data_IF_787314958008
#
_entry.id   IF_787314958008
#
_cell.length_a   1.000
_cell.length_b   1.000
_cell.length_c   1.000
_cell.angle_alpha   90.00
_cell.angle_beta   90.00
_cell.angle_gamma   90.00
#
_symmetry.space_group_name_H-M   'P 1'
#
loop_
_entity.id
_entity.type
_entity.pdbx_description
1 polymer ?
#
# COMPACT_ATOMS: atom_id res chain seq x y z
N UNK A 1 -8.72 28.52 -2.79
CA UNK A 1 -8.16 27.71 -1.69
C UNK A 1 -7.62 26.76 -3.59
N UNK A 2 -5.97 26.74 -3.46
CA UNK A 2 -5.51 26.52 -5.02
C UNK A 2 -5.67 24.79 -5.36
N UNK A 3 -6.60 25.09 -6.56
CA UNK A 3 -7.03 23.92 -7.63
C UNK A 3 -6.02 23.96 -8.86
N UNK A 4 -4.81 24.47 -8.76
CA UNK A 4 -4.65 25.07 -9.78
C UNK A 4 -3.69 23.69 -10.49
N UNK A 5 -3.08 22.72 -10.14
CA UNK A 5 -2.53 21.55 -10.21
C UNK A 5 -3.17 20.04 -10.08
N UNK A 6 -4.67 20.25 -9.46
CA UNK A 6 -5.04 18.55 -9.27
C UNK A 6 -5.32 17.77 -10.58
N UNK A 7 -5.30 16.70 -10.10
CA UNK A 7 -5.61 15.02 -11.41
C UNK A 7 -6.68 14.73 -10.80
N UNK A 8 -8.01 15.06 -10.93
CA UNK A 8 -9.13 14.50 -10.76
C UNK A 8 -8.98 13.15 -11.10
N UNK A 9 -8.92 12.27 -11.78
CA UNK A 9 -8.54 11.03 -12.01
C UNK A 9 -7.70 10.45 -11.05
N UNK A 10 -6.77 10.32 -10.67
CA UNK A 10 -5.90 10.02 -9.54
C UNK A 10 -6.19 10.20 -8.07
N UNK A 11 -6.98 11.39 -7.77
CA UNK A 11 -8.21 11.21 -6.90
C UNK A 11 -9.10 10.22 -6.77
N UNK A 12 -9.66 10.00 -7.99
CA UNK A 12 -10.88 8.53 -8.15
C UNK A 12 -10.38 7.77 -8.11
N UNK A 13 -9.05 7.29 -8.97
CA UNK A 13 -8.72 5.95 -8.76
C UNK A 13 -8.08 5.18 -7.65
N UNK A 14 -7.82 6.76 -6.87
CA UNK A 14 -6.99 6.33 -4.56
C UNK A 14 -8.50 6.09 -4.29
N UNK A 15 -9.61 7.23 -4.39
CA UNK A 15 -11.17 6.65 -3.68
C UNK A 15 -11.61 5.57 -4.07
N UNK A 16 -11.42 4.71 -5.27
CA UNK A 16 -12.18 3.46 -5.77
C UNK A 16 -10.97 2.05 -4.78
N UNK A 17 -9.61 2.63 -4.76
CA UNK A 17 -8.95 1.59 -4.12
C UNK A 17 -9.31 1.68 -2.54
N UNK A 18 -9.33 2.91 -2.28
CA UNK A 18 -9.47 2.58 -0.53
C UNK A 18 -10.82 1.63 -0.35
N UNK A 19 -11.91 2.53 -1.03
CA UNK A 19 -13.35 1.71 -0.60
C UNK A 19 -13.37 -0.20 -0.88
N UNK A 20 -12.55 -0.45 -2.11
CA UNK A 20 -12.47 -1.87 -2.45
C UNK A 20 -11.29 -2.22 -0.82
N UNK A 21 -10.60 -1.33 -0.03
CA UNK A 21 -9.90 -1.93 0.63
C UNK A 21 -10.74 -2.42 2.34
N UNK A 22 -11.32 -0.77 2.32
CA UNK A 22 -12.81 -1.03 3.24
C UNK A 22 -13.48 -2.37 2.94
N UNK A 23 -14.39 -2.84 1.91
CA UNK A 23 -15.13 -3.48 2.01
C UNK A 23 -14.40 -5.16 2.33
N UNK A 24 -12.84 -4.93 1.85
CA UNK A 24 -12.19 -6.86 2.17
C UNK A 24 -12.11 -6.46 3.29
N UNK A 25 -11.69 -5.53 4.34
CA UNK A 25 -11.57 -5.90 5.61
C UNK A 25 -12.79 -6.03 6.20
N UNK A 26 -14.12 -5.25 6.17
CA UNK A 26 -14.99 -5.72 6.54
C UNK A 26 -15.53 -7.18 6.10
N UNK A 27 -15.27 -7.71 4.99
CA UNK A 27 -15.44 -9.58 4.74
C UNK A 27 -14.91 -10.20 5.71
N UNK A 28 -13.13 -9.76 5.53
CA UNK A 28 -12.04 -10.41 6.58
C UNK A 28 -12.78 -10.83 7.90
N UNK A 29 -13.31 -9.54 9.04
CA UNK A 29 -13.94 -9.45 9.87
C UNK A 29 -15.57 -10.28 9.72
N UNK A 30 -16.23 -10.05 9.03
CA UNK A 30 -17.31 -11.07 8.86
C UNK A 30 -16.68 -12.44 8.88
N UNK A 31 -16.10 -13.01 8.53
CA UNK A 31 -15.51 -14.53 8.20
C UNK A 31 -14.77 -15.20 9.38
N UNK A 32 -13.67 -14.29 9.89
CA UNK A 32 -12.82 -15.02 10.71
C UNK A 32 -13.23 -14.33 12.19
N UNK A 33 -13.80 -13.15 12.06
CA UNK A 33 -14.16 -12.74 13.63
C UNK A 33 -15.76 -13.18 14.16
N UNK A 34 -16.57 -13.14 12.78
CA UNK A 34 -17.96 -13.29 13.03
C UNK A 34 -18.87 -14.43 12.64
N UNK A 35 -17.38 -15.21 11.91
CA UNK A 35 -18.12 -16.71 11.48
C UNK A 35 -19.45 -16.38 10.45
N UNK A 36 -19.41 -15.30 9.76
CA UNK A 36 -20.33 -15.57 8.85
C UNK A 36 -19.80 -16.00 7.14
N UNK A 37 -20.59 -16.70 6.91
CA UNK A 37 -19.61 -17.74 5.14
C UNK A 37 -19.62 -16.78 3.99
N UNK A 38 -18.48 -16.32 3.52
CA UNK A 38 -18.31 -15.59 2.35
C UNK A 38 -17.51 -15.76 1.70
N UNK A 39 -17.65 -17.63 1.14
CA UNK A 39 -16.45 -18.02 -0.07
C UNK A 39 -16.00 -17.00 -0.73
N UNK A 40 -16.19 -16.49 -1.30
CA UNK A 40 -16.21 -16.10 -2.71
C UNK A 40 -15.12 -14.69 -2.97
N UNK A 41 -14.51 -14.04 -1.31
CA UNK A 41 -13.86 -13.01 -0.69
C UNK A 41 -12.36 -13.93 -0.26
N UNK A 42 -12.66 -14.82 -0.12
CA UNK A 42 -11.36 -16.19 0.50
C UNK A 42 -10.91 -17.19 -0.88
N UNK A 43 -10.92 -17.12 -1.58
CA UNK A 43 -10.21 -18.07 -2.87
C UNK A 43 -9.16 -17.07 -2.99
N UNK A 44 -7.99 -17.97 -3.81
CA UNK A 44 -6.63 -17.20 -4.03
C UNK A 44 -6.85 -16.14 -5.52
N UNK A 45 -7.48 -16.62 -6.38
CA UNK A 45 -7.76 -15.35 -6.68
C UNK A 45 -8.15 -14.08 -6.27
N UNK A 46 -9.06 -14.03 -5.53
CA UNK A 46 -9.11 -12.78 -4.76
C UNK A 46 -7.85 -11.86 -3.84
N UNK A 47 -6.73 -12.83 -3.55
CA UNK A 47 -5.66 -12.39 -3.02
C UNK A 47 -4.92 -11.44 -4.34
N UNK A 48 -4.91 -11.72 -5.49
CA UNK A 48 -4.56 -11.33 -6.47
C UNK A 48 -4.94 -10.00 -6.45
N UNK A 49 -6.55 -9.60 -6.76
CA UNK A 49 -7.29 -8.85 -6.89
C UNK A 49 -6.76 -7.44 -5.60
N UNK A 50 -6.71 -8.02 -4.63
CA UNK A 50 -6.70 -7.21 -3.17
C UNK A 50 -4.75 -6.49 -3.53
N UNK A 51 -3.84 -7.46 -4.19
CA UNK A 51 -2.92 -6.88 -4.68
C UNK A 51 -2.75 -5.98 -5.70
N UNK A 52 -3.50 -6.19 -6.48
CA UNK A 52 -3.93 -5.09 -7.79
C UNK A 52 -4.44 -3.57 -6.93
N UNK A 53 -5.22 -3.64 -6.59
CA UNK A 53 -5.79 -2.88 -5.80
C UNK A 53 -4.85 -1.91 -4.33
N UNK A 54 -3.84 -2.42 -3.83
CA UNK A 54 -2.98 -1.96 -3.05
C UNK A 54 -1.71 -1.38 -4.20
N UNK A 55 -1.19 -2.21 -5.27
CA UNK A 55 -0.31 -1.40 -5.77
C UNK A 55 -1.41 -0.25 -6.80
N UNK A 56 -1.77 -0.17 -7.15
CA UNK A 56 -2.80 0.68 -7.64
C UNK A 56 -2.52 2.07 -6.67
N UNK A 57 -2.67 1.92 -5.50
CA UNK A 57 -3.05 2.65 -4.26
C UNK A 57 -1.44 3.49 -4.22
N UNK A 58 -0.29 2.55 -3.96
CA UNK A 58 1.42 2.66 -3.71
C UNK A 58 1.67 3.61 -5.12
N UNK A 59 1.05 3.12 -6.47
CA UNK A 59 1.77 3.57 -7.40
C UNK A 59 1.13 5.24 -7.33
N UNK A 60 -0.14 5.76 -7.08
CA UNK A 60 -0.61 6.71 -7.09
C UNK A 60 -0.10 7.37 -5.95
N UNK A 61 0.29 7.63 -4.91
CA UNK A 61 1.66 7.90 -3.61
C UNK A 61 2.46 8.16 -4.61
N UNK A 62 3.01 7.39 -5.55
CA UNK A 62 4.75 7.90 -6.33
C UNK A 62 4.50 8.78 -6.93
N UNK A 63 2.94 8.89 -7.84
CA UNK A 63 2.99 9.59 -8.77
C UNK A 63 2.87 10.83 -8.06
N UNK A 64 1.85 11.28 -7.26
CA UNK A 64 1.16 12.43 -6.10
C UNK A 64 3.01 12.73 -5.09
N UNK A 65 3.59 11.89 -5.33
CA UNK A 65 4.82 12.39 -4.42
C UNK A 65 6.25 13.67 -5.48
N UNK A 66 5.49 13.78 -6.64
CA UNK A 66 6.10 14.94 -7.41
C UNK A 66 5.29 15.87 -7.44
N UNK A 67 4.22 16.30 -6.81
CA UNK A 67 3.71 17.46 -6.52
C UNK A 67 3.95 17.58 -4.62
N UNK A 68 4.65 17.01 -4.19
CA UNK A 68 4.72 17.27 -2.82
C UNK A 68 6.04 18.21 -2.68
N UNK A 69 5.88 19.54 -1.93
CA UNK A 69 6.75 19.76 -1.56
C UNK A 69 8.04 19.32 -0.47
N UNK A 70 7.50 18.37 0.68
CA UNK A 70 8.77 17.64 0.94
C UNK A 70 8.02 16.05 0.91
N UNK A 71 8.55 15.40 0.35
CA UNK A 71 8.22 13.82 0.28
C UNK A 71 8.68 13.39 2.31
N UNK A 72 9.79 13.81 2.31
CA UNK A 72 10.28 13.61 3.61
C UNK A 72 9.55 13.89 4.91
N UNK A 73 9.19 14.98 4.77
CA UNK A 73 8.33 15.57 6.16
C UNK A 73 6.64 14.51 5.94
N UNK A 74 5.93 14.29 4.58
CA UNK A 74 5.04 13.19 4.73
C UNK A 74 5.41 11.98 4.89
N UNK A 75 6.69 11.52 4.53
CA UNK A 75 7.07 10.05 5.02
C UNK A 75 7.02 10.01 6.06
N UNK A 76 7.43 10.81 7.16
CA UNK A 76 7.45 10.86 8.76
C UNK A 76 6.74 10.50 9.42
N UNK A 77 5.40 11.46 8.45
CA UNK A 77 4.05 11.71 8.97
C UNK A 77 3.45 10.53 9.26
N UNK A 78 3.41 9.87 7.72
CA UNK A 78 2.82 8.81 7.57
C UNK A 78 3.26 6.79 8.36
N UNK A 79 4.36 7.36 8.14
CA UNK A 79 5.10 6.12 9.28
C UNK A 79 5.24 6.18 10.31
N UNK A 80 5.10 7.38 10.72
CA UNK A 80 4.38 7.66 12.41
C UNK A 80 3.12 7.75 12.99
N UNK A 81 2.28 7.75 12.23
CA UNK A 81 0.65 7.08 12.03
C UNK A 81 0.74 5.46 11.94
N UNK A 82 1.78 4.56 11.04
CA UNK A 82 1.33 3.41 11.02
C UNK A 82 2.11 2.89 12.67
N UNK A 83 3.14 3.51 13.14
CA UNK A 83 3.28 3.01 14.08
C UNK A 83 2.39 3.45 15.50
N UNK A 84 1.61 4.48 15.69
CA UNK A 84 0.14 4.57 16.19
C UNK A 84 -0.42 3.12 15.76
N UNK A 85 -0.74 2.90 15.00
CA UNK A 85 -1.41 1.67 14.29
C UNK A 85 -0.55 0.71 15.58
N UNK A 86 0.30 0.28 14.92
CA UNK A 86 1.07 -1.08 15.81
C UNK A 86 0.86 -1.41 17.00
N UNK A 87 1.37 0.46 17.49
CA UNK A 87 0.91 0.23 19.06
C UNK A 87 -0.26 -0.37 19.58
N UNK A 88 -1.31 0.70 18.98
CA UNK A 88 -3.11 0.30 19.30
C UNK A 88 -3.51 -1.44 18.83
N UNK A 89 -2.83 -1.69 18.03
CA UNK A 89 -2.83 -3.31 17.90
C UNK A 89 -2.98 -3.97 18.21
N UNK A 90 -1.26 -4.03 19.24
CA UNK A 90 -0.25 -4.66 20.09
C UNK A 90 -1.41 -4.93 21.34
N UNK A 91 -2.32 -4.09 21.49
CA UNK A 91 -3.13 -4.48 22.59
C UNK A 91 -4.30 -4.77 22.39
N UNK A 92 -5.05 -4.68 21.44
CA UNK A 92 -6.28 -4.87 20.81
C UNK A 92 -6.37 -6.42 20.06
N UNK A 93 -5.14 -6.63 19.08
CA UNK A 93 -5.21 -8.00 18.91
C UNK A 93 -3.56 -8.04 19.26
N UNK A 94 -2.71 -8.55 20.46
CA UNK A 94 -1.57 -9.17 20.67
C UNK A 94 -1.24 -10.20 20.13
N UNK A 95 -1.77 -11.23 19.53
CA UNK A 95 -1.34 -12.50 18.92
C UNK A 95 -1.05 -11.82 17.05
N UNK A 96 -1.34 -11.02 16.62
CA UNK A 96 -1.12 -10.46 15.46
C UNK A 96 -0.95 -8.97 15.54
N UNK A 97 0.05 -8.02 16.24
CA UNK A 97 -0.19 -6.91 15.90
C UNK A 97 -0.01 -6.70 14.10
N UNK A 98 -0.07 -5.37 14.09
CA UNK A 98 0.08 -4.50 12.38
C UNK A 98 1.77 -3.92 12.87
N UNK A 99 2.90 -4.59 12.51
CA UNK A 99 4.21 -4.77 12.54
C UNK A 99 4.84 -3.78 11.47
N UNK A 100 3.96 -4.06 10.22
CA UNK A 100 4.62 -3.54 8.91
C UNK A 100 3.35 -3.27 8.09
N UNK A 101 2.57 -2.48 8.11
CA UNK A 101 1.33 -2.53 7.12
C UNK A 101 1.43 -1.43 6.43
N UNK A 102 0.65 -0.74 5.46
CA UNK A 102 1.03 -0.29 4.17
C UNK A 102 1.10 1.42 4.98
N UNK A 103 0.60 1.97 5.61
CA UNK A 103 1.47 3.60 6.21
C UNK A 103 3.24 2.82 6.42
N UNK A 104 3.28 2.16 6.88
CA UNK A 104 5.05 1.73 7.24
C UNK A 104 5.81 1.89 5.99
N UNK A 105 5.26 1.22 5.00
CA UNK A 105 5.73 0.82 3.57
C UNK A 105 5.53 2.46 2.73
N UNK A 106 4.55 3.15 2.90
CA UNK A 106 4.91 4.03 2.02
C UNK A 106 5.74 5.26 2.97
N UNK A 107 5.33 5.38 4.03
CA UNK A 107 6.30 6.30 4.80
C UNK A 107 7.42 6.04 4.62
N UNK A 108 8.25 5.14 4.80
CA UNK A 108 10.01 4.47 4.04
C UNK A 108 9.77 4.88 2.51
N UNK A 109 9.06 4.34 1.92
CA UNK A 109 9.02 4.83 0.71
C UNK A 109 8.90 5.98 -0.09
N UNK A 110 8.30 6.97 0.39
CA UNK A 110 7.83 8.43 0.78
C UNK A 110 9.35 9.40 1.23
N UNK A 111 10.26 9.12 2.11
CA UNK A 111 11.79 9.08 2.61
C UNK A 111 12.58 8.59 1.87
N UNK A 112 12.41 7.28 1.46
CA UNK A 112 13.83 7.18 0.53
C UNK A 112 13.46 8.01 -1.01
N UNK A 113 12.62 8.10 -1.64
CA UNK A 113 11.91 9.04 -2.31
C UNK A 113 12.56 10.17 -2.49
N UNK A 114 12.08 11.01 -0.94
CA UNK A 114 12.50 11.91 -0.94
C UNK A 114 14.27 12.74 -0.40
N UNK A 115 14.72 11.51 0.14
CA UNK A 115 16.24 11.41 0.36
C UNK A 115 17.19 11.41 -1.07
N UNK A 116 16.49 10.16 -1.93
CA UNK A 116 17.21 9.68 -3.34
C UNK A 116 16.73 10.86 -4.37
N UNK A 117 16.23 11.93 -4.28
CA UNK A 117 15.50 12.70 -5.35
C UNK A 117 16.33 13.16 -6.24
N UNK A 118 17.44 13.65 -6.23
CA UNK A 118 18.66 14.54 -7.06
C UNK A 118 19.70 13.22 -7.29
N UNK A 119 18.95 11.48 -7.62
CA UNK A 119 18.93 10.75 -8.00
C UNK A 119 18.44 10.52 -8.70
N UNK A 120 17.60 10.03 -8.90
CA UNK A 120 15.80 9.79 -9.49
C UNK A 120 15.72 10.91 -10.61
N UNK A 121 15.95 12.38 -10.16
CA UNK A 121 16.04 12.81 -11.21
C UNK A 121 16.64 13.16 -12.29
N UNK A 122 18.22 12.23 -12.34
CA UNK A 122 18.74 12.16 -13.26
C UNK A 122 18.96 10.67 -14.50
N UNK A 123 17.55 10.21 -13.89
CA UNK A 123 17.05 8.97 -14.74
C UNK A 123 15.81 9.22 -15.50
N UNK A 124 16.20 9.04 -16.92
CA UNK A 124 15.40 8.98 -17.67
C UNK A 124 13.81 8.50 -17.42
N UNK A 125 12.76 9.39 -16.97
CA UNK A 125 11.47 8.64 -16.69
C UNK A 125 11.08 7.05 -16.98
N UNK A 126 11.13 7.30 -18.52
CA UNK A 126 10.63 5.92 -18.83
C UNK A 126 11.34 4.61 -18.67
N UNK A 127 12.71 5.10 -18.30
CA UNK A 127 13.97 4.43 -18.50
C UNK A 127 13.67 3.55 -16.41
N UNK A 128 13.26 4.99 -15.83
CA UNK A 128 13.31 4.24 -14.28
C UNK A 128 11.82 3.49 -13.88
N UNK A 129 11.00 4.10 -14.84
CA UNK A 129 9.37 2.80 -15.13
C UNK A 129 9.75 1.72 -14.91
N UNK A 130 10.80 1.33 -16.33
CA UNK A 130 10.71 0.10 -16.94
C UNK A 130 11.74 -0.87 -16.08
N UNK A 131 12.62 -0.01 -15.13
CA UNK A 131 14.07 -0.44 -13.90
C UNK A 131 12.69 -0.85 -13.02
N UNK A 132 11.95 -0.38 -13.04
CA UNK A 132 11.24 -0.17 -11.24
C UNK A 132 10.17 -1.15 -11.67
N UNK A 133 9.46 -1.41 -12.52
CA UNK A 133 8.91 -2.45 -13.44
C UNK A 133 9.79 -3.75 -13.19
N UNK A 134 10.83 -4.20 -13.43
CA UNK A 134 11.63 -4.56 -13.55
C UNK A 134 11.61 -5.64 -12.45
N UNK A 135 12.19 -4.90 -11.69
CA UNK A 135 12.88 -4.91 -10.11
C UNK A 135 11.40 -5.01 -9.10
N UNK A 136 10.18 -5.07 -9.26
CA UNK A 136 9.43 -5.27 -9.16
C UNK A 136 8.98 -6.87 -9.07
N UNK A 137 9.28 -7.48 -10.91
CA UNK A 137 9.12 -8.81 -11.00
C UNK A 137 9.87 -9.62 -10.09
N UNK A 138 11.02 -9.31 -10.50
CA UNK A 138 12.23 -9.72 -9.56
C UNK A 138 11.87 -10.49 -8.08
N UNK A 139 11.53 -9.08 -7.63
CA UNK A 139 11.45 -9.12 -5.61
C UNK A 139 10.18 -9.35 -5.02
N UNK A 140 8.92 -9.88 -6.33
CA UNK A 140 7.74 -10.11 -6.04
C UNK A 140 7.40 -11.31 -5.08
N UNK A 141 8.21 -12.24 -5.46
CA UNK A 141 8.55 -13.99 -4.44
C UNK A 141 9.23 -13.43 -3.30
N UNK A 142 9.85 -12.59 -2.83
CA UNK A 142 10.59 -12.21 -1.81
C UNK A 142 10.19 -12.88 -0.42
N UNK A 143 8.96 -12.35 0.33
CA UNK A 143 7.83 -12.93 1.35
C UNK A 143 8.06 -14.33 1.21
N UNK A 144 8.42 -15.00 0.06
CA UNK A 144 8.03 -16.92 -0.64
C UNK A 144 9.75 -17.38 0.04
N UNK A 145 10.39 -16.89 -0.11
CA UNK A 145 11.63 -17.34 -0.27
C UNK A 145 12.47 -17.49 -1.23
N UNK A 146 11.86 -16.42 -2.82
CA UNK A 146 12.44 -16.73 -4.07
C UNK A 146 12.59 -15.29 -4.51
N UNK A 147 13.24 -15.43 -5.00
CA UNK A 147 13.68 -14.09 -6.15
C UNK A 147 12.98 -14.91 -7.88
N UNK A 148 12.93 -13.48 -8.46
CA UNK A 148 13.18 -13.97 -10.16
C UNK A 148 11.11 -13.89 -10.96
N UNK A 149 11.36 -13.91 -11.89
CA UNK A 149 10.14 -13.73 -12.56
C UNK A 149 9.03 -15.35 -12.73
N UNK A 150 7.63 -14.94 -12.82
CA UNK A 150 7.21 -16.50 -12.57
C UNK A 150 6.88 -16.65 -14.38
N UNK A 151 7.02 -17.77 -14.44
CA UNK A 151 7.62 -18.91 -15.60
C UNK A 151 9.08 -18.34 -16.37
N UNK A 152 9.70 -17.60 -16.20
CA UNK A 152 11.10 -17.47 -16.64
C UNK A 152 12.52 -18.10 -15.51
N UNK A 153 12.55 -17.31 -14.40
CA UNK A 153 13.27 -18.10 -13.77
C UNK A 153 12.94 -18.31 -11.92
N UNK A 154 13.65 -18.69 -11.52
CA UNK A 154 13.38 -18.91 -9.86
C UNK A 154 14.73 -19.08 -9.49
N UNK A 155 14.90 -18.41 -8.43
CA UNK A 155 16.40 -18.36 -7.60
C UNK A 155 15.72 -18.24 -6.42
N UNK A 156 16.56 -19.30 -5.16
CA UNK A 156 15.74 -19.48 -3.73
C UNK A 156 17.00 -18.28 -3.10
N UNK A 157 16.59 -17.41 -2.20
CA UNK A 157 17.19 -16.57 -1.67
C UNK A 157 17.63 -17.22 -0.19
N UNK A 158 19.34 -16.78 0.19
CA UNK A 158 19.41 -16.92 0.78
C UNK A 158 19.00 -17.47 2.57
N UNK A 159 18.79 -18.04 3.16
CA UNK A 159 18.02 -18.94 4.31
C UNK A 159 18.46 -17.57 5.90
N UNK A 160 19.86 -17.32 5.82
CA UNK A 160 20.16 -16.37 6.73
C UNK A 160 19.16 -14.71 6.39
N UNK A 161 18.62 -14.88 5.59
CA UNK A 161 17.84 -13.75 5.61
C UNK A 161 16.59 -13.70 6.31
N UNK A 162 16.28 -15.04 6.47
CA UNK A 162 15.06 -15.61 7.12
C UNK A 162 14.78 -15.73 8.60
N UNK A 163 16.49 -16.09 8.46
CA UNK A 163 16.29 -16.48 10.32
C UNK A 163 16.06 -15.37 11.05
N UNK A 164 16.53 -14.17 10.68
CA UNK A 164 16.10 -12.96 11.89
C UNK A 164 15.08 -12.06 11.62
N UNK A 165 14.43 -12.40 12.86
CA UNK A 165 13.43 -11.45 12.70
C UNK A 165 13.21 -9.75 12.84
N UNK A 166 13.98 -9.28 11.73
CA UNK A 166 14.40 -7.89 12.20
C UNK A 166 14.14 -7.53 10.74
N UNK A 167 14.42 -8.35 9.70
CA UNK A 167 14.61 -8.02 8.45
C UNK A 167 12.99 -8.12 7.42
N UNK A 168 12.35 -8.47 8.23
CA UNK A 168 10.76 -7.88 7.83
C UNK A 168 10.04 -6.65 7.27
N UNK A 169 11.04 -5.61 7.77
CA UNK A 169 10.49 -4.57 6.99
C UNK A 169 11.03 -4.46 5.25
N UNK A 170 12.18 -5.32 5.47
CA UNK A 170 12.67 -5.40 3.72
C UNK A 170 11.76 -6.45 2.90
N UNK A 171 11.14 -7.28 3.77
CA UNK A 171 10.21 -8.55 3.11
C UNK A 171 11.04 -9.83 3.06
N UNK A 172 11.92 -10.13 4.16
CA UNK A 172 12.66 -11.33 4.66
C UNK A 172 11.45 -11.48 5.84
N UNK A 173 10.58 -11.91 5.93
CA UNK A 173 10.04 -12.13 7.59
C UNK A 173 10.71 -13.75 8.02
N UNK A 174 10.53 -13.82 9.12
CA UNK A 174 11.13 -15.06 9.65
C UNK A 174 9.98 -15.67 10.46
N UNK A 175 10.03 -17.21 10.87
CA UNK A 175 9.20 -18.18 10.40
C UNK A 175 8.04 -18.21 11.31
N UNK A 176 8.46 -17.15 12.76
CA UNK A 176 7.31 -16.36 13.77
C UNK A 176 6.71 -15.53 13.62
N UNK A 177 6.78 -15.00 12.16
CA UNK A 177 6.72 -13.60 11.84
C UNK A 177 5.18 -13.65 11.53
N UNK A 178 4.28 -12.55 12.16
CA UNK A 178 2.73 -12.83 12.54
C UNK A 178 2.09 -11.38 12.49
N UNK A 179 1.84 -10.75 11.58
CA UNK A 179 1.24 -9.63 11.09
C UNK A 179 -0.15 -9.24 11.24
N UNK A 180 -1.29 -8.46 11.48
CA UNK A 180 -2.19 -8.21 10.79
C UNK A 180 -2.60 -7.77 9.81
N UNK A 181 -1.48 -6.92 9.25
CA UNK A 181 -0.99 -6.59 7.96
C UNK A 181 0.57 -6.67 7.69
N UNK A 182 0.72 -7.01 6.23
CA UNK A 182 2.11 -7.37 5.49
C UNK A 182 2.34 -6.74 4.38
N UNK A 183 3.17 -5.34 4.05
CA UNK A 183 3.55 -4.92 3.44
C UNK A 183 4.67 -4.31 3.23
N UNK A 184 6.01 -5.59 2.77
CA UNK A 184 7.18 -5.11 3.14
C UNK A 184 7.81 -4.06 1.74
N UNK A 185 8.76 -3.44 2.36
CA UNK A 185 9.47 -2.69 1.03
C UNK A 185 9.48 -3.61 -0.12
N UNK A 186 10.14 -4.56 -0.35
CA UNK A 186 10.19 -5.21 -1.50
C UNK A 186 9.02 -6.14 -1.67
N UNK A 187 8.04 -6.25 -2.31
CA UNK A 187 8.40 -5.45 -3.83
C UNK A 187 7.93 -4.30 -4.20
N UNK A 188 7.67 -3.48 -3.24
CA UNK A 188 6.26 -2.69 -3.02
C UNK A 188 7.16 -0.95 -3.03
N UNK A 189 7.92 -0.59 -2.74
CA UNK A 189 8.86 0.26 -3.44
C UNK A 189 9.13 0.48 -4.85
N UNK A 190 9.39 -0.39 -5.07
CA UNK A 190 9.45 -0.69 -6.95
C UNK A 190 8.27 -0.14 -7.51
N UNK A 191 6.77 -0.66 -7.45
CA UNK A 191 5.48 0.01 -7.85
C UNK A 191 5.14 1.74 -7.41
N UNK A 192 5.95 2.20 -6.33
CA UNK A 192 6.24 3.62 -5.48
C UNK A 192 6.87 4.33 -6.89
N UNK A 193 8.08 3.68 -6.94
CA UNK A 193 8.79 4.53 -7.51
C UNK A 193 8.82 4.40 -9.37
N UNK A 194 8.39 3.12 -9.88
CA UNK A 194 7.43 3.00 -10.84
C UNK A 194 6.59 4.24 -11.71
N UNK A 195 5.33 4.38 -10.11
CA UNK A 195 4.23 5.53 -10.22
C UNK A 195 4.95 6.94 -10.36
N UNK A 196 6.16 7.38 -9.30
CA UNK A 196 6.70 8.35 -9.11
C UNK A 196 7.51 8.84 -10.46
N UNK A 197 8.49 7.89 -11.45
CA UNK A 197 9.27 8.02 -12.45
C UNK A 197 7.39 8.52 -13.74
N UNK A 198 6.63 7.59 -13.40
CA UNK A 198 5.35 8.10 -14.71
C UNK A 198 4.65 9.52 -13.76
N UNK A 199 4.82 9.71 -12.87
CA UNK A 199 4.31 10.84 -12.14
C UNK A 199 5.35 12.40 -13.01
N UNK A 200 6.48 12.07 -13.52
CA UNK A 200 6.74 13.45 -14.08
C UNK A 200 6.34 13.35 -15.36
N UNK A 201 5.45 12.55 -16.14
CA UNK A 201 4.78 13.04 -17.55
C UNK A 201 3.68 13.74 -16.88
N UNK A 202 2.78 13.14 -15.51
CA UNK A 202 1.58 13.30 -15.33
C UNK A 202 1.92 15.05 -14.69
N UNK A 203 3.14 15.60 -14.33
CA UNK A 203 3.35 16.48 -14.00
C UNK A 203 3.80 17.59 -14.54
N UNK A 204 4.17 17.54 -16.37
CA UNK A 204 4.46 17.78 -17.46
C UNK A 204 3.20 17.80 -18.27
N UNK A 205 1.83 17.27 -17.96
CA UNK A 205 1.41 17.27 -18.46
C UNK A 205 0.58 16.51 -20.39
N UNK A 206 1.87 15.34 -19.92
CA UNK A 206 1.78 14.48 -20.98
C UNK A 206 1.14 13.24 -20.88
N UNK A 207 0.46 13.08 -20.19
CA UNK A 207 -0.66 12.09 -19.54
C UNK A 207 -1.75 12.46 -20.26
N UNK A 208 -2.41 10.85 -20.82
CA UNK A 208 -4.41 12.06 -21.49
C UNK A 208 -4.71 12.80 -21.00
N UNK A 209 -5.39 13.67 -21.31
CA UNK A 209 -6.59 14.79 -21.16
C UNK A 209 -7.18 14.53 -20.02
N UNK A 210 -7.75 12.93 -20.12
CA UNK A 210 -9.07 12.68 -19.07
C UNK A 210 -8.58 12.46 -17.68
N UNK A 211 -7.05 11.97 -17.43
CA UNK A 211 -6.10 12.00 -16.02
C UNK A 211 -7.02 13.28 -15.09
N UNK A 212 -6.74 14.83 -16.13
CA UNK A 212 -6.75 16.07 -15.28
C UNK A 212 -8.15 16.15 -14.26
N UNK A 213 -9.24 15.79 -15.38
CA UNK A 213 -10.61 15.99 -15.20
C UNK A 213 -10.78 14.82 -13.73
N UNK A 214 -12.34 15.31 -13.09
CA UNK A 214 -13.14 14.82 -12.63
C UNK A 214 -14.23 14.14 -13.05
N UNK A 215 -14.69 12.96 -13.08
CA UNK A 215 -15.55 12.34 -13.95
C UNK A 215 -16.61 11.70 -12.93
N UNK A 216 -15.97 11.23 -12.06
CA UNK A 216 -16.72 10.60 -10.69
C UNK A 216 -16.67 11.34 -9.24
N UNK A 217 -17.70 12.19 -9.05
CA UNK A 217 -17.30 13.19 -7.96
C UNK A 217 -17.00 12.68 -6.06
N UNK A 218 -17.97 11.02 -6.20
CA UNK A 218 -17.94 10.86 -5.04
C UNK A 218 -16.00 10.28 -4.86
N UNK A 219 -15.81 9.03 -5.78
CA UNK A 219 -14.78 8.61 -5.65
C UNK A 219 -13.29 9.52 -5.54
N UNK A 220 -13.33 10.44 -6.09
CA UNK A 220 -12.51 12.15 -5.63
C UNK A 220 -12.71 12.36 -4.49
N UNK A 221 -13.91 12.50 -4.29
CA UNK A 221 -14.10 13.13 -2.38
C UNK A 221 -13.85 12.03 -1.52
N UNK A 222 -13.91 10.59 -1.84
CA UNK A 222 -13.45 9.36 -1.13
C UNK A 222 -11.64 9.81 -1.12
N UNK A 223 -11.05 9.65 -2.45
CA UNK A 223 -9.43 9.54 -2.35
C UNK A 223 -8.76 10.66 -1.80
N UNK A 224 -9.53 11.85 -1.72
CA UNK A 224 -8.49 13.51 -1.00
C UNK A 224 -9.34 13.11 0.60
N UNK A 225 -9.87 12.20 0.83
CA UNK A 225 -9.75 11.87 2.45
C UNK A 225 -9.11 10.41 2.59
N UNK A 226 -8.47 9.48 1.81
CA UNK A 226 -8.21 8.31 1.87
C UNK A 226 -7.50 8.12 2.95
N UNK A 227 -6.26 9.02 3.52
CA UNK A 227 -5.98 8.90 5.07
C UNK A 227 -6.85 8.56 6.25
N UNK A 228 -7.84 9.86 6.25
CA UNK A 228 -9.02 9.44 7.33
C UNK A 228 -9.74 8.05 7.12
N UNK A 229 -10.20 7.82 5.91
CA UNK A 229 -11.24 6.32 5.23
C UNK A 229 -10.14 5.00 6.22
N UNK A 230 -8.57 5.31 5.58
CA UNK A 230 -7.67 4.23 6.08
C UNK A 230 -7.41 4.33 7.79
N UNK A 231 -7.28 5.52 8.50
CA UNK A 231 -7.00 4.86 10.09
C UNK A 231 -8.61 4.90 10.44
N UNK A 232 -9.87 5.20 10.03
CA UNK A 232 -11.03 5.22 10.91
C UNK A 232 -12.13 3.62 10.27
N UNK A 233 -11.62 3.37 9.18
CA UNK A 233 -12.02 2.17 8.67
C UNK A 233 -12.19 1.01 9.97
N UNK A 234 -11.67 0.40 10.44
CA UNK A 234 -11.41 -0.34 11.31
C UNK A 234 -11.84 0.00 12.12
N UNK A 235 -11.47 0.97 13.32
CA UNK A 235 -11.94 1.23 14.40
C UNK A 235 -13.91 1.65 14.53
N UNK A 236 -14.36 1.89 13.35
CA UNK A 236 -15.99 2.22 13.11
C UNK A 236 -16.22 0.72 12.86
N UNK A 237 -15.64 0.14 11.87
CA UNK A 237 -16.59 -1.36 11.35
C UNK A 237 -16.68 -2.18 12.43
N UNK A 238 -15.45 -2.52 12.89
CA UNK A 238 -15.81 -3.58 14.14
C UNK A 238 -16.32 -2.93 15.54
N UNK A 239 -16.61 -2.12 15.88
CA UNK A 239 -17.55 -2.43 17.07
C UNK A 239 -18.89 -2.03 16.40
N UNK A 240 -18.91 -1.75 15.29
CA UNK A 240 -20.40 -1.42 14.40
C UNK A 240 -21.02 -3.07 14.02
N UNK A 241 -20.02 -3.90 14.02
CA UNK A 241 -20.48 -5.65 13.95
C UNK A 241 -20.56 -6.16 14.92
N UNK A 242 -19.86 -5.59 16.42
CA UNK A 242 -19.36 -6.13 17.66
C UNK A 242 -20.98 -5.69 18.09
N UNK A 243 -22.07 -4.38 17.80
CA UNK A 243 -23.38 -4.71 18.06
C UNK A 243 -24.33 -5.20 17.68
N UNK A 244 -24.19 -5.32 16.26
CA UNK A 244 -25.13 -6.26 15.11
C UNK A 244 -25.20 -7.38 15.79
N UNK A 245 -23.72 -8.11 15.83
CA UNK A 245 -24.19 -9.28 16.49
C UNK A 245 -23.75 -9.55 17.52
N UNK A 246 -24.22 -8.48 18.94
CA UNK A 246 -24.32 -9.24 19.94
C UNK A 246 -22.72 -9.25 20.77
N UNK A 247 -21.96 -9.34 20.31
CA UNK A 247 -20.83 -9.62 20.97
C UNK A 247 -19.73 -8.79 21.39
N UNK A 248 -19.15 -8.89 22.78
CA UNK A 248 -18.19 -7.71 23.42
C UNK A 248 -17.33 -7.17 22.59
N UNK A 249 -16.84 -6.12 22.91
CA UNK A 249 -15.68 -5.00 21.99
C UNK A 249 -14.25 -5.97 22.66
N UNK A 250 -14.27 -6.40 24.02
CA UNK A 250 -13.45 -6.92 24.89
C UNK A 250 -13.44 -8.35 24.83
#
# INVERSE_FOLDING_TARGET
MEIKNRVGFLDELRGFAIICMVVYHLMVDLKFVFNVDVPIFFESWFDTIRDIFVGIFISISGIVSNYSRSNLKRGVQCFFIGMIMTFVTAFVSPGSPDLFGILHCLGVCMMLYGLGQRIFEKIPPFAGAVISVFLFMLTFNFKTGYSGIHGLFKAKMPEALYSTSVLFPLGFPGEKFVSLDYFPLFPWLFIFLAGAFYGVYVKEKRAPKFFYKTHIPFFAFAGRHSIWIYVLHQPVIYPILCLIFGKSIF
#
